data_IF_131674670838
#
_entry.id   IF_131674670838
#
_cell.length_a   1.000
_cell.length_b   1.000
_cell.length_c   1.000
_cell.angle_alpha   90.00
_cell.angle_beta   90.00
_cell.angle_gamma   90.00
#
_symmetry.space_group_name_H-M   'P 1'
#
loop_
_entity.id
_entity.type
_entity.pdbx_description
1 polymer ?
#
# COMPACT_ATOMS: atom_id res chain seq x y z
N UNK A 1 37.83 17.97 -57.47
CA UNK A 1 37.37 17.31 -57.93
C UNK A 1 36.06 17.19 -57.05
N UNK A 2 35.06 17.33 -57.37
CA UNK A 2 33.55 17.24 -56.32
C UNK A 2 32.95 16.22 -56.52
N UNK A 3 32.62 15.17 -55.66
CA UNK A 3 31.69 14.03 -55.39
C UNK A 3 31.33 13.74 -53.81
N UNK A 4 29.67 14.57 -54.09
CA UNK A 4 29.23 14.14 -53.64
C UNK A 4 28.44 13.06 -52.66
N UNK A 5 28.30 13.34 -51.06
CA UNK A 5 26.89 14.04 -50.39
C UNK A 5 25.92 12.73 -50.84
N UNK A 6 25.17 12.17 -50.03
CA UNK A 6 24.08 10.93 -50.41
C UNK A 6 23.75 11.01 -48.88
N UNK A 7 22.73 11.55 -48.47
CA UNK A 7 21.62 11.44 -47.10
C UNK A 7 20.98 10.43 -47.47
N UNK A 8 20.27 9.66 -46.79
CA UNK A 8 19.09 8.91 -46.87
C UNK A 8 18.18 9.10 -45.66
N UNK A 9 17.24 9.68 -45.95
CA UNK A 9 16.16 10.40 -45.01
C UNK A 9 14.90 8.96 -45.37
N UNK A 10 14.90 7.91 -44.59
CA UNK A 10 13.53 7.64 -44.50
C UNK A 10 12.69 8.02 -43.81
N UNK A 11 11.74 8.19 -44.60
CA UNK A 11 10.05 8.64 -44.32
C UNK A 11 9.47 7.58 -43.35
N UNK A 12 8.93 8.21 -42.09
CA UNK A 12 7.86 7.49 -41.79
C UNK A 12 6.71 7.41 -42.20
N UNK A 13 5.78 6.93 -42.85
CA UNK A 13 4.26 6.60 -43.14
C UNK A 13 3.58 6.55 -42.06
N UNK A 14 2.96 7.87 -42.19
CA UNK A 14 1.84 7.79 -40.79
C UNK A 14 0.88 7.21 -41.21
N UNK A 15 -0.02 6.34 -40.10
CA UNK A 15 -1.08 4.99 -40.62
C UNK A 15 -2.46 5.88 -39.60
N UNK A 16 -3.53 6.74 -40.37
CA UNK A 16 -4.52 7.29 -39.62
C UNK A 16 -5.47 6.37 -39.68
N UNK A 17 -5.61 5.62 -38.50
CA UNK A 17 -7.48 4.75 -38.33
C UNK A 17 -8.13 6.09 -37.75
N UNK A 18 -8.94 6.24 -38.62
CA UNK A 18 -9.86 7.25 -37.90
C UNK A 18 -11.24 5.75 -37.57
N UNK A 19 -11.15 6.20 -36.08
CA UNK A 19 -12.51 6.00 -34.98
C UNK A 19 -13.41 6.79 -35.30
N UNK A 20 -14.78 6.48 -36.21
CA UNK A 20 -15.75 7.57 -35.87
C UNK A 20 -16.64 6.16 -35.69
N UNK A 21 -17.65 5.80 -35.12
CA UNK A 21 -18.98 4.95 -34.92
C UNK A 21 -19.31 5.46 -33.72
N UNK A 22 -20.23 6.32 -33.23
CA UNK A 22 -21.86 5.52 -32.34
C UNK A 22 -21.78 5.43 -31.00
N UNK A 23 -22.37 6.89 -30.20
CA UNK A 23 -23.28 6.80 -28.99
C UNK A 23 -24.29 6.32 -29.54
N UNK A 24 -25.04 4.86 -28.90
CA UNK A 24 -26.70 4.76 -28.69
C UNK A 24 -26.56 4.02 -27.29
N UNK A 25 -27.08 4.96 -26.31
CA UNK A 25 -27.81 4.35 -25.43
C UNK A 25 -29.46 3.90 -25.52
N UNK A 26 -29.66 2.93 -25.06
CA UNK A 26 -30.93 2.43 -24.74
C UNK A 26 -31.08 2.56 -23.31
N UNK A 27 -31.46 3.50 -22.70
CA UNK A 27 -32.18 3.76 -21.40
C UNK A 27 -33.50 2.10 -21.49
N UNK A 28 -33.56 1.56 -20.63
CA UNK A 28 -34.75 0.67 -21.17
C UNK A 28 -35.52 0.08 -19.35
N UNK A 29 -36.12 1.28 -19.48
CA UNK A 29 -37.14 1.13 -17.85
C UNK A 29 -37.87 0.14 -18.01
N UNK A 30 -37.67 -1.09 -17.17
CA UNK A 30 -39.13 -1.86 -17.09
C UNK A 30 -39.28 -1.88 -15.57
N UNK A 31 -40.10 -0.71 -15.10
CA UNK A 31 -41.38 -0.83 -13.84
C UNK A 31 -41.88 -2.73 -13.69
N UNK A 32 -41.52 -3.10 -12.61
CA UNK A 32 -42.19 -4.38 -12.84
C UNK A 32 -42.48 -4.31 -11.03
N UNK A 33 -43.61 -4.16 -10.96
CA UNK A 33 -44.63 -4.35 -9.63
C UNK A 33 -44.58 -5.37 -8.59
N UNK A 34 -44.42 -5.42 -7.34
CA UNK A 34 -44.47 -6.22 -6.07
C UNK A 34 -45.58 -7.77 -6.47
N UNK A 35 -45.54 -8.27 -5.61
CA UNK A 35 -46.29 -8.60 -4.70
C UNK A 35 -45.37 -8.91 -3.15
N UNK A 36 -46.53 -8.49 -2.29
CA UNK A 36 -46.25 -8.84 -0.97
C UNK A 36 -47.05 -9.84 0.05
N UNK A 37 -46.63 -11.01 0.14
CA UNK A 37 -46.69 -12.28 0.73
C UNK A 37 -45.97 -12.61 1.65
N UNK A 38 -46.62 -12.13 3.18
CA UNK A 38 -47.32 -12.71 4.08
C UNK A 38 -46.93 -13.52 4.93
N UNK A 39 -47.29 -12.48 6.22
CA UNK A 39 -46.57 -13.35 7.68
C UNK A 39 -47.31 -14.43 8.10
N UNK A 40 -46.60 -15.67 8.02
CA UNK A 40 -46.58 -16.95 8.80
C UNK A 40 -45.89 -16.66 10.00
N UNK A 41 -46.00 -16.86 11.55
CA UNK A 41 -45.57 -16.85 12.35
C UNK A 41 -46.01 -18.49 12.78
N UNK A 42 -45.22 -19.48 12.98
CA UNK A 42 -45.82 -21.04 14.04
C UNK A 42 -45.30 -20.77 15.13
N UNK A 43 -46.15 -20.69 16.49
CA UNK A 43 -46.40 -21.46 17.41
C UNK A 43 -44.63 -21.81 18.14
N UNK A 44 -44.49 -21.38 18.92
CA UNK A 44 -43.87 -22.06 20.66
C UNK A 44 -44.66 -23.54 20.73
N UNK A 45 -43.54 -24.34 20.29
CA UNK A 45 -44.03 -25.94 21.17
C UNK A 45 -42.80 -25.74 22.30
N UNK A 46 -43.61 -26.11 23.94
CA UNK A 46 -42.80 -26.08 24.61
C UNK A 46 -42.85 -27.76 24.60
N UNK A 47 -41.14 -28.27 24.56
CA UNK A 47 -40.75 -29.50 25.48
C UNK A 47 -40.00 -29.63 26.60
N UNK A 48 -40.66 -30.05 27.38
CA UNK A 48 -40.25 -30.40 29.29
C UNK A 48 -39.40 -31.76 28.76
N UNK A 49 -37.89 -31.37 28.60
CA UNK A 49 -37.18 -32.81 29.31
C UNK A 49 -35.75 -32.10 30.31
N UNK A 50 -36.17 -32.51 31.35
CA UNK A 50 -35.42 -33.38 32.31
C UNK A 50 -34.51 -33.81 32.12
N UNK A 51 -33.50 -33.54 31.61
CA UNK A 51 -31.96 -34.09 31.88
C UNK A 51 -31.23 -34.43 33.13
N UNK A 52 -30.86 -34.97 34.26
CA UNK A 52 -29.74 -35.24 34.72
C UNK A 52 -28.35 -35.85 34.41
N UNK A 53 -27.48 -35.01 34.45
CA UNK A 53 -26.49 -35.77 34.01
C UNK A 53 -24.85 -34.70 34.61
N UNK A 54 -24.42 -35.02 34.93
CA UNK A 54 -23.04 -34.88 35.62
C UNK A 54 -22.13 -34.92 34.54
N UNK A 55 -21.55 -33.86 33.93
CA UNK A 55 -20.18 -33.79 33.56
C UNK A 55 -19.45 -32.50 33.81
N UNK A 56 -18.38 -32.56 34.67
CA UNK A 56 -17.21 -31.58 34.21
C UNK A 56 -17.53 -30.04 34.29
N UNK A 57 -17.32 -29.33 35.63
CA UNK A 57 -16.61 -27.78 35.43
C UNK A 57 -15.64 -27.95 34.41
N UNK A 58 -15.30 -27.56 33.54
CA UNK A 58 -14.45 -27.51 32.58
C UNK A 58 -14.02 -25.96 32.63
N UNK A 59 -13.29 -25.44 33.40
CA UNK A 59 -13.46 -24.19 33.52
C UNK A 59 -12.30 -23.91 32.28
N UNK A 60 -12.81 -23.65 31.10
CA UNK A 60 -12.14 -22.92 30.14
C UNK A 60 -11.23 -21.66 30.59
N UNK A 61 -10.07 -21.55 30.66
CA UNK A 61 -9.85 -20.24 30.84
C UNK A 61 -10.08 -19.96 29.26
N UNK A 62 -10.93 -18.83 29.93
CA UNK A 62 -11.06 -17.39 28.18
C UNK A 62 -10.17 -16.67 28.85
N UNK A 63 -8.75 -16.89 28.33
CA UNK A 63 -7.51 -16.04 27.75
C UNK A 63 -7.35 -16.10 26.00
N UNK A 64 -8.09 -15.90 25.84
CA UNK A 64 -7.92 -15.72 24.51
C UNK A 64 -7.54 -14.08 24.58
N UNK A 65 -5.63 -14.30 24.99
CA UNK A 65 -4.88 -12.86 25.13
C UNK A 65 -5.56 -12.23 23.32
N UNK A 66 -6.20 -10.96 23.54
CA UNK A 66 -5.85 -10.20 22.56
C UNK A 66 -4.72 -9.40 22.49
N UNK A 67 -3.73 -9.94 21.56
CA UNK A 67 -2.53 -9.80 21.69
C UNK A 67 -2.41 -8.27 21.65
N UNK A 68 -1.83 -7.57 23.00
CA UNK A 68 -1.92 -6.09 23.33
C UNK A 68 -1.19 -5.81 21.94
N UNK A 69 -1.88 -4.54 21.38
CA UNK A 69 -1.22 -3.28 20.44
C UNK A 69 -0.14 -2.89 21.25
N UNK A 70 1.14 -3.25 21.10
CA UNK A 70 2.15 -2.49 21.22
C UNK A 70 2.25 -0.69 20.74
N UNK A 71 1.88 0.03 21.82
CA UNK A 71 2.15 1.18 21.35
C UNK A 71 4.00 2.00 21.14
N UNK A 72 3.88 1.70 19.64
CA UNK A 72 5.28 2.11 19.37
C UNK A 72 6.10 3.58 18.87
N UNK A 73 5.21 4.53 19.38
CA UNK A 73 5.40 6.26 19.27
C UNK A 73 5.99 6.11 21.11
N UNK A 74 5.87 5.45 21.65
CA UNK A 74 6.10 5.51 23.18
C UNK A 74 7.48 4.97 23.24
N UNK A 75 7.92 4.22 22.37
CA UNK A 75 9.40 3.35 22.81
C UNK A 75 10.41 4.74 22.56
N UNK A 76 11.50 4.29 23.38
CA UNK A 76 13.01 5.30 23.78
C UNK A 76 13.70 5.54 22.48
N UNK A 77 14.58 6.27 21.94
CA UNK A 77 15.10 6.06 20.79
C UNK A 77 16.65 5.30 21.01
N UNK A 78 16.97 5.07 22.70
CA UNK A 78 17.92 3.92 22.80
C UNK A 78 17.51 2.36 22.15
N UNK A 79 16.51 2.39 22.34
CA UNK A 79 15.96 0.89 21.93
C UNK A 79 15.78 0.93 20.75
N UNK A 80 15.30 1.95 20.06
CA UNK A 80 15.34 2.04 18.80
C UNK A 80 17.07 1.97 18.24
N UNK A 81 17.56 2.16 18.62
CA UNK A 81 19.08 1.94 18.25
C UNK A 81 19.88 0.60 18.57
N UNK A 82 19.29 -0.05 19.33
CA UNK A 82 19.44 -1.41 19.91
C UNK A 82 18.93 -2.25 18.53
N UNK A 83 17.74 -1.79 17.83
CA UNK A 83 17.31 -2.91 17.34
C UNK A 83 17.18 -2.51 15.85
N UNK A 84 17.96 -1.12 15.35
CA UNK A 84 18.12 -0.70 13.84
C UNK A 84 19.76 -0.86 13.37
N UNK A 85 19.70 -0.98 12.19
CA UNK A 85 21.04 -0.72 11.86
C UNK A 85 21.49 1.05 11.87
N UNK A 86 22.53 1.40 12.45
CA UNK A 86 22.73 3.04 12.13
C UNK A 86 22.22 3.58 10.46
N UNK A 87 22.17 3.41 9.57
CA UNK A 87 21.58 3.56 8.56
C UNK A 87 20.22 3.67 8.42
N UNK A 88 19.26 2.40 9.04
CA UNK A 88 18.01 2.38 9.46
C UNK A 88 17.06 3.00 10.43
N UNK A 89 18.30 3.56 11.65
CA UNK A 89 18.20 4.80 12.65
C UNK A 89 17.55 5.82 12.29
N UNK A 90 18.57 6.35 11.31
CA UNK A 90 18.83 7.63 10.99
C UNK A 90 17.52 8.10 9.63
N UNK A 91 17.16 7.32 9.03
CA UNK A 91 16.37 7.63 8.01
C UNK A 91 15.22 7.13 8.65
N UNK A 92 14.95 6.10 9.25
CA UNK A 92 13.39 5.96 10.16
C UNK A 92 13.09 6.84 11.40
N UNK A 93 14.29 7.35 11.87
CA UNK A 93 13.78 8.11 13.37
C UNK A 93 14.81 9.36 13.14
N UNK A 94 15.19 9.94 12.18
CA UNK A 94 16.10 11.22 12.24
C UNK A 94 15.67 11.51 10.31
N UNK A 95 14.88 11.28 9.83
CA UNK A 95 14.06 11.59 8.97
C UNK A 95 15.71 11.81 7.99
N UNK A 96 16.52 10.91 7.90
CA UNK A 96 17.55 10.97 6.40
C UNK A 96 16.92 10.15 5.54
N UNK A 97 17.29 10.32 4.07
CA UNK A 97 17.46 9.79 3.18
C UNK A 97 18.80 9.25 2.76
N UNK A 98 18.35 7.89 1.93
CA UNK A 98 19.51 7.10 1.94
C UNK A 98 20.31 7.38 -0.21
N UNK A 99 21.78 6.97 -0.38
CA UNK A 99 21.88 7.29 -1.60
C UNK A 99 21.08 7.10 -2.63
N UNK A 100 21.02 7.65 -3.77
CA UNK A 100 20.20 7.05 -4.79
C UNK A 100 20.88 5.71 -5.42
N UNK A 101 20.13 4.55 -5.55
CA UNK A 101 21.13 3.45 -6.53
C UNK A 101 21.50 2.41 -5.56
N UNK A 102 21.87 2.94 -4.48
CA UNK A 102 22.65 2.67 -3.31
C UNK A 102 21.68 1.25 -2.40
N UNK A 103 20.33 1.61 -2.32
CA UNK A 103 19.20 1.27 -1.34
C UNK A 103 19.06 -0.67 -2.21
N UNK A 104 18.91 -1.86 -1.06
CA UNK A 104 18.54 -2.92 -1.22
C UNK A 104 17.48 -3.24 -2.59
N UNK A 105 16.54 -2.62 -2.39
CA UNK A 105 15.55 -2.28 -2.61
C UNK A 105 15.23 -1.37 -4.25
N UNK A 106 15.94 -1.06 -4.41
CA UNK A 106 15.91 -0.14 -5.62
C UNK A 106 15.44 -0.44 -6.86
N UNK A 107 16.28 -1.84 -7.23
CA UNK A 107 15.81 -2.63 -8.62
C UNK A 107 15.28 -4.03 -8.23
N UNK A 108 15.02 -4.32 -7.04
CA UNK A 108 14.67 -5.47 -6.67
C UNK A 108 13.36 -5.76 -7.34
N UNK A 109 12.83 -6.81 -8.23
CA UNK A 109 11.51 -7.11 -8.49
C UNK A 109 10.78 -8.34 -8.12
N UNK A 110 11.62 -8.89 -6.84
CA UNK A 110 11.04 -10.26 -6.45
C UNK A 110 9.43 -9.74 -5.77
N UNK A 111 8.35 -11.55 -5.99
CA UNK A 111 7.15 -10.99 -5.19
C UNK A 111 7.53 -11.07 -4.00
N UNK A 112 6.51 -10.21 -3.21
CA UNK A 112 6.25 -9.97 -1.86
C UNK A 112 5.76 -8.78 -1.08
N UNK A 113 6.05 -8.68 -0.35
CA UNK A 113 5.03 -8.28 0.82
C UNK A 113 6.43 -6.88 1.39
N UNK A 114 6.53 -5.64 1.22
CA UNK A 114 7.55 -4.76 1.85
C UNK A 114 7.04 -4.29 2.87
N UNK A 115 7.48 -4.26 4.40
CA UNK A 115 6.93 -4.10 5.62
C UNK A 115 7.88 -3.25 6.00
N UNK A 116 7.12 -2.28 6.99
CA UNK A 116 8.38 -1.48 7.96
C UNK A 116 8.83 -2.01 8.59
N UNK A 117 10.45 -1.38 8.06
CA UNK A 117 11.59 -2.27 8.95
C UNK A 117 11.79 -2.42 10.85
N UNK A 118 10.82 -0.86 11.49
CA UNK A 118 10.51 -0.57 12.67
C UNK A 118 9.57 -1.29 13.63
N UNK A 119 8.11 -1.66 12.49
CA UNK A 119 7.16 -1.90 13.58
C UNK A 119 6.78 -3.61 12.37
N UNK A 120 6.97 -3.74 11.91
CA UNK A 120 6.39 -5.07 10.57
C UNK A 120 5.32 -4.91 10.13
N UNK A 121 4.84 -3.22 10.25
CA UNK A 121 3.60 -3.65 9.29
C UNK A 121 3.90 -3.58 7.72
N UNK A 122 2.57 -3.60 7.78
CA UNK A 122 2.30 -3.62 5.49
C UNK A 122 2.57 -2.64 5.04
N UNK A 123 3.32 -2.44 4.15
CA UNK A 123 3.00 -1.06 3.51
C UNK A 123 2.96 -1.01 1.93
N UNK A 124 3.97 -1.72 1.44
CA UNK A 124 3.58 -2.15 -0.12
C UNK A 124 3.32 -3.22 -0.43
N UNK A 125 3.02 -3.27 -1.51
CA UNK A 125 3.24 -4.58 -2.39
C UNK A 125 3.90 -4.36 -3.14
N UNK A 126 4.84 -5.64 -3.74
CA UNK A 126 5.81 -5.43 -5.38
C UNK A 126 4.62 -5.50 -6.61
N UNK A 127 3.50 -5.73 -6.65
CA UNK A 127 2.96 -5.74 -7.92
C UNK A 127 2.80 -3.55 -7.25
N UNK A 128 2.74 -2.82 -6.75
CA UNK A 128 2.49 -2.11 -6.88
C UNK A 128 3.66 -0.92 -7.50
N UNK A 129 4.83 -2.11 -7.51
CA UNK A 129 6.37 -1.05 -7.38
C UNK A 129 6.72 -1.17 -8.91
N UNK A 130 7.51 0.10 -9.32
CA UNK A 130 7.77 0.31 -10.53
C UNK A 130 8.93 0.43 -10.58
N UNK A 131 9.08 0.70 -11.83
CA UNK A 131 10.61 1.66 -12.17
C UNK A 131 10.68 3.35 -12.82
N UNK A 132 10.93 3.66 -11.60
CA UNK A 132 10.61 5.23 -11.58
C UNK A 132 12.09 5.90 -12.67
N UNK A 133 13.28 4.92 -12.78
CA UNK A 133 14.34 5.81 -12.50
C UNK A 133 15.23 6.48 -11.80
N UNK A 134 14.58 6.59 -10.53
CA UNK A 134 14.86 7.88 -9.24
C UNK A 134 16.13 7.60 -8.42
N UNK A 135 16.01 6.31 -8.49
CA UNK A 135 17.26 4.99 -7.65
C UNK A 135 16.66 4.35 -6.05
N UNK A 136 15.74 5.61 -5.84
CA UNK A 136 14.85 4.66 -4.86
C UNK A 136 13.90 3.77 -5.02
N UNK A 137 12.97 2.66 -4.41
CA UNK A 137 11.83 1.75 -4.53
C UNK A 137 10.80 2.71 -4.78
N UNK A 138 9.96 2.58 -5.86
CA UNK A 138 9.01 3.55 -6.03
C UNK A 138 7.75 2.55 -6.30
N UNK A 139 6.52 3.10 -5.66
CA UNK A 139 5.06 2.40 -5.37
C UNK A 139 3.99 3.42 -5.96
N UNK A 140 3.08 3.24 -6.40
CA UNK A 140 1.77 3.78 -7.44
C UNK A 140 1.05 3.81 -6.09
N UNK A 141 1.04 2.71 -4.96
CA UNK A 141 -0.15 2.89 -4.03
C UNK A 141 0.12 1.77 -2.43
N UNK A 142 0.23 2.35 -1.60
CA UNK A 142 0.26 1.56 -0.07
C UNK A 142 -0.63 0.49 0.06
N UNK A 143 -0.64 -0.22 0.92
CA UNK A 143 -1.42 -1.11 1.40
C UNK A 143 -2.25 -0.69 2.53
N UNK A 144 -3.65 -0.76 2.57
CA UNK A 144 -4.61 -0.29 3.40
C UNK A 144 -4.40 1.67 3.21
N UNK A 145 -4.50 1.71 5.06
CA UNK A 145 -4.37 2.75 5.95
C UNK A 145 -2.84 3.17 6.46
N UNK A 146 -2.09 1.99 6.12
CA UNK A 146 -1.16 1.57 7.04
C UNK A 146 0.09 2.98 6.40
N UNK A 147 -0.39 3.82 5.67
CA UNK A 147 1.10 4.91 5.10
C UNK A 147 0.38 6.05 5.74
N UNK A 148 0.66 7.21 6.52
CA UNK A 148 -0.12 8.31 6.32
C UNK A 148 1.20 9.21 5.28
N UNK A 149 0.51 10.53 4.91
CA UNK A 149 0.86 11.46 4.26
C UNK A 149 1.30 13.21 4.88
N UNK A 150 2.22 13.78 5.95
CA UNK A 150 2.64 14.48 6.46
C UNK A 150 3.36 15.66 5.25
N UNK A 151 2.86 17.22 6.01
CA UNK A 151 3.35 18.38 4.88
C UNK A 151 5.08 18.82 5.41
N UNK A 152 5.75 18.42 4.83
CA UNK A 152 6.81 18.75 4.84
C UNK A 152 7.78 20.12 4.21
N UNK A 153 7.87 20.83 5.55
CA UNK A 153 8.68 22.01 5.07
C UNK A 153 9.89 22.44 5.35
N UNK A 154 10.88 21.24 5.25
CA UNK A 154 12.28 21.29 6.04
C UNK A 154 12.74 21.96 4.72
N UNK A 155 12.17 22.14 3.92
CA UNK A 155 12.77 23.07 2.73
C UNK A 155 12.25 24.09 2.48
N UNK A 156 12.47 25.43 2.65
CA UNK A 156 12.38 26.84 2.09
C UNK A 156 11.42 26.97 0.88
N UNK A 157 10.30 27.00 0.83
CA UNK A 157 9.41 27.21 -0.56
C UNK A 157 9.28 26.20 -1.43
N UNK A 158 9.85 25.05 -0.91
CA UNK A 158 9.20 23.86 -1.54
C UNK A 158 8.66 22.71 -0.42
N UNK A 159 7.63 22.90 -0.69
CA UNK A 159 6.47 22.11 0.66
C UNK A 159 6.63 21.16 0.19
N UNK A 160 6.73 19.67 0.41
CA UNK A 160 6.54 17.91 -0.01
C UNK A 160 5.58 17.29 0.70
N UNK A 161 5.45 16.02 0.52
CA UNK A 161 4.83 15.32 1.38
C UNK A 161 5.64 14.18 2.07
N UNK A 162 5.75 14.21 3.18
CA UNK A 162 6.84 13.10 3.63
C UNK A 162 5.91 12.33 4.11
N UNK A 163 5.94 10.88 3.52
CA UNK A 163 5.30 10.06 3.84
C UNK A 163 6.25 9.03 5.48
N UNK A 164 4.96 8.41 6.22
CA UNK A 164 5.54 8.00 7.51
C UNK A 164 4.37 6.88 7.94
N UNK A 165 5.52 5.88 8.32
CA UNK A 165 4.28 4.83 9.13
C UNK A 165 3.50 5.39 10.04
N UNK A 166 1.98 4.40 9.58
CA UNK A 166 0.82 5.19 9.94
C UNK A 166 0.86 4.70 11.67
N UNK A 167 1.74 3.59 12.01
CA UNK A 167 2.02 2.83 13.04
C UNK A 167 2.47 3.11 14.27
N UNK A 168 3.85 3.28 14.08
CA UNK A 168 5.02 4.04 14.55
C UNK A 168 5.78 4.89 14.20
N UNK A 169 5.10 5.52 13.55
CA UNK A 169 5.78 7.39 12.41
C UNK A 169 6.72 6.94 11.85
N UNK A 170 7.31 5.64 11.91
CA UNK A 170 8.65 6.09 11.45
C UNK A 170 8.81 6.58 9.79
N UNK A 171 10.01 7.48 9.67
CA UNK A 171 10.00 7.53 8.42
C UNK A 171 10.32 7.30 7.18
N UNK A 172 9.72 7.40 5.96
CA UNK A 172 9.25 6.49 4.97
C UNK A 172 10.31 6.69 3.71
N UNK A 173 9.47 8.13 3.39
CA UNK A 173 10.43 8.97 2.17
C UNK A 173 9.18 9.92 1.85
N UNK A 174 9.02 9.96 0.74
CA UNK A 174 7.99 11.01 0.04
C UNK A 174 7.25 10.82 -0.65
N UNK A 175 5.86 11.15 -1.22
CA UNK A 175 5.08 11.15 -2.00
C UNK A 175 4.87 12.37 -3.46
N UNK A 176 4.69 11.83 -4.19
CA UNK A 176 4.87 13.46 -5.69
C UNK A 176 3.68 12.69 -6.25
N UNK A 177 3.05 13.48 -7.45
CA UNK A 177 1.98 13.64 -8.20
C UNK A 177 2.63 13.05 -9.74
N UNK A 178 3.56 12.47 -9.64
CA UNK A 178 4.10 12.29 -11.09
C UNK A 178 3.97 10.91 -11.49
N UNK A 179 3.15 10.06 -10.76
CA UNK A 179 3.07 8.77 -10.63
C UNK A 179 2.49 7.99 -11.95
N UNK A 180 2.61 6.69 -12.24
CA UNK A 180 1.70 6.04 -13.21
C UNK A 180 -0.11 5.51 -12.84
N UNK A 181 -0.50 5.48 -13.86
CA UNK A 181 -2.22 5.52 -14.01
C UNK A 181 -1.87 4.06 -12.86
N UNK A 182 -3.14 3.39 -12.03
CA UNK A 182 -4.32 4.00 -11.66
C UNK A 182 -4.31 5.42 -10.85
N UNK A 183 -3.49 5.34 -10.12
CA UNK A 183 -3.63 6.74 -8.71
C UNK A 183 -2.75 7.98 -9.18
N UNK A 184 -1.67 7.71 -10.17
CA UNK A 184 -0.90 9.37 -10.67
C UNK A 184 -0.06 9.61 -9.36
N UNK A 185 0.15 8.57 -8.40
CA UNK A 185 0.74 9.25 -7.30
C UNK A 185 2.27 8.20 -7.54
N UNK A 186 3.47 8.46 -6.89
CA UNK A 186 4.94 7.98 -6.67
C UNK A 186 5.05 8.42 -5.59
N UNK A 187 5.00 7.12 -4.54
CA UNK A 187 5.69 7.10 -3.06
C UNK A 187 7.13 6.49 -3.52
N UNK A 188 8.23 7.52 -3.06
CA UNK A 188 9.57 7.43 -3.38
C UNK A 188 10.13 6.96 -1.86
N UNK A 189 10.26 5.57 -1.52
CA UNK A 189 10.52 5.04 -0.68
C UNK A 189 11.63 4.89 -0.05
N UNK A 190 12.51 4.88 0.98
CA UNK A 190 13.88 4.50 1.25
C UNK A 190 13.99 3.34 1.52
N UNK A 191 14.75 2.55 1.17
CA UNK A 191 15.26 1.04 1.08
C UNK A 191 15.01 0.69 1.86
N UNK A 192 15.90 1.37 2.95
CA UNK A 192 16.46 1.03 4.55
C UNK A 192 15.47 1.27 5.41
N UNK A 193 14.47 2.22 5.36
CA UNK A 193 13.07 1.92 6.01
C UNK A 193 11.94 0.24 5.62
N UNK A 194 12.32 -0.44 4.86
CA UNK A 194 11.50 -1.55 4.52
C UNK A 194 12.53 -2.87 4.29
N UNK A 195 11.18 -3.98 4.58
CA UNK A 195 11.90 -5.11 5.07
C UNK A 195 10.94 -6.10 4.00
N UNK A 196 11.42 -6.81 3.22
CA UNK A 196 11.01 -7.75 2.26
C UNK A 196 10.72 -8.62 2.74
N UNK A 197 8.95 -9.61 2.68
CA UNK A 197 8.86 -10.74 3.33
C UNK A 197 8.15 -11.45 1.58
N UNK A 198 9.64 -12.68 0.96
CA UNK A 198 8.83 -12.89 -0.30
C UNK A 198 7.39 -13.63 -0.06
N UNK A 199 7.00 -13.65 -1.23
CA UNK A 199 5.57 -14.52 -1.28
C UNK A 199 6.34 -16.61 -1.93
#
# INVERSE_FOLDING_TARGET
>A
MVIKSSISTSTNASSFISWKTQFQNPVNSKLLALPAAAFGVPKRVSFSLRAMGSSASSQRPDNIQEAGKVDYTSVADDEWKKRLTAEQYYITRQKGTERAFTGEYWNTKTPGTYHCICCDTPLFESFTKFDSGTGWPSYYQPVGSNVKSKLDLSIIFMPRQEVVCAVCDAHLGHVFDDGPPPTGKRYCINSASLKLKPK
#
